data_IF_374705260375
#
_entry.id   IF_374705260375
#
_cell.length_a   1.000
_cell.length_b   1.000
_cell.length_c   1.000
_cell.angle_alpha   90.00
_cell.angle_beta   90.00
_cell.angle_gamma   90.00
#
_symmetry.space_group_name_H-M   'P 1'
#
loop_
_entity.id
_entity.type
_entity.pdbx_description
1 polymer ?
#
# COMPACT_ATOMS: atom_id res chain seq x y z
N UNK A 1 -6.81 -4.10 -7.99
CA UNK A 1 -7.51 -2.92 -7.45
C UNK A 1 -7.46 -1.81 -8.06
N UNK A 2 -6.02 -0.96 -7.83
CA UNK A 2 -5.91 0.47 -8.78
C UNK A 2 -5.75 -0.05 -10.26
N UNK A 3 -6.74 -0.33 -10.84
CA UNK A 3 -6.62 -0.60 -12.43
C UNK A 3 -7.75 0.36 -13.38
N UNK A 4 -7.91 0.94 -12.01
CA UNK A 4 -9.44 2.12 -12.61
C UNK A 4 -8.28 3.81 -12.75
N UNK A 5 -7.54 3.76 -12.15
CA UNK A 5 -6.94 4.67 -11.62
C UNK A 5 -6.09 5.28 -12.99
N UNK A 6 -5.84 6.79 -13.19
CA UNK A 6 -4.94 6.72 -14.77
C UNK A 6 -3.32 6.40 -13.82
N UNK A 7 -3.27 6.24 -12.69
CA UNK A 7 -1.88 5.87 -12.45
C UNK A 7 -2.08 4.61 -12.30
N UNK A 8 -1.15 4.08 -12.87
CA UNK A 8 -0.94 2.03 -12.99
C UNK A 8 -0.24 1.76 -11.43
N UNK A 9 -0.81 0.76 -10.99
CA UNK A 9 -0.15 0.63 -9.56
C UNK A 9 1.00 -0.44 -10.08
N UNK A 10 1.51 -0.36 -8.38
CA UNK A 10 2.93 -0.67 -8.34
C UNK A 10 3.09 -1.49 -7.02
N UNK A 11 3.80 -2.19 -6.95
CA UNK A 11 4.37 -3.20 -5.92
C UNK A 11 6.25 -2.97 -5.37
N UNK A 12 5.87 -2.09 -4.82
CA UNK A 12 7.51 -2.13 -4.06
C UNK A 12 7.94 -2.61 -3.22
N UNK A 13 9.37 -3.26 -3.57
CA UNK A 13 10.18 -3.93 -2.75
C UNK A 13 11.53 -3.59 -2.33
N UNK A 14 11.76 -3.10 -0.94
CA UNK A 14 13.02 -2.98 -0.97
C UNK A 14 13.30 -3.87 0.26
N UNK A 15 14.44 -3.90 0.31
CA UNK A 15 15.27 -5.14 0.94
C UNK A 15 16.87 -4.47 1.69
N UNK A 16 16.84 -5.00 2.88
CA UNK A 16 17.95 -4.52 3.95
C UNK A 16 18.51 -5.23 4.76
N UNK A 17 19.94 -4.83 4.86
CA UNK A 17 20.55 -5.86 6.07
C UNK A 17 21.21 -7.37 5.38
N UNK A 18 21.78 -7.85 6.27
CA UNK A 18 23.17 -9.19 5.55
C UNK A 18 22.36 -10.34 5.66
N UNK A 19 23.20 -10.83 4.61
CA UNK A 19 22.90 -12.15 4.55
C UNK A 19 22.98 -13.39 5.66
N UNK A 20 21.84 -13.88 6.31
CA UNK A 20 21.98 -14.86 7.64
C UNK A 20 21.42 -14.34 8.77
N UNK A 21 21.20 -12.68 8.74
CA UNK A 21 19.99 -12.19 10.22
C UNK A 21 18.91 -12.41 10.06
N UNK A 22 18.39 -12.14 11.12
CA UNK A 22 17.18 -12.65 11.09
C UNK A 22 15.48 -12.29 10.72
N UNK A 23 15.11 -12.60 9.66
CA UNK A 23 13.97 -12.00 8.53
C UNK A 23 13.28 -11.17 9.25
N UNK A 24 13.20 -10.13 9.05
CA UNK A 24 12.03 -9.12 9.33
C UNK A 24 10.74 -8.64 8.16
N UNK A 25 10.16 -8.60 7.69
CA UNK A 25 9.03 -8.42 6.47
C UNK A 25 8.13 -7.50 7.39
N UNK A 26 8.01 -6.33 6.78
CA UNK A 26 6.73 -5.40 6.85
C UNK A 26 6.44 -5.16 5.73
N UNK A 27 4.82 -4.93 5.99
CA UNK A 27 3.90 -5.01 4.75
C UNK A 27 3.13 -3.24 5.14
N UNK A 28 2.74 -2.98 4.56
CA UNK A 28 1.75 -1.64 4.43
C UNK A 28 1.51 -0.82 3.38
N UNK A 29 0.35 -1.50 3.83
CA UNK A 29 -1.49 -0.86 2.65
C UNK A 29 -1.09 0.12 2.30
N UNK A 30 -1.24 0.47 0.80
CA UNK A 30 -0.51 1.77 0.09
C UNK A 30 -1.56 2.43 -0.73
N UNK A 31 -3.08 2.20 -0.10
CA UNK A 31 -3.90 2.77 -0.83
C UNK A 31 -4.20 4.61 -1.11
N UNK A 32 -2.97 5.38 -2.07
CA UNK A 32 -2.91 6.30 -2.15
C UNK A 32 -4.19 7.49 -2.27
N UNK A 33 -5.47 6.64 -2.56
CA UNK A 33 -7.23 7.41 -2.34
C UNK A 33 -8.06 6.33 -2.95
N UNK A 34 -9.19 6.78 -1.64
CA UNK A 34 -9.73 5.38 -1.80
C UNK A 34 -11.27 6.09 -2.37
N UNK A 35 -12.13 6.05 -3.13
CA UNK A 35 -13.17 6.41 -3.11
C UNK A 35 -14.07 5.51 -3.07
N UNK A 36 -13.66 4.74 -2.64
CA UNK A 36 -14.77 3.18 -2.82
C UNK A 36 -14.53 1.78 -3.98
N UNK A 37 -14.51 2.62 -4.67
CA UNK A 37 -14.51 2.05 -6.30
C UNK A 37 -15.84 2.24 -6.81
N UNK A 38 -16.65 1.05 -7.24
CA UNK A 38 -18.19 1.13 -7.84
C UNK A 38 -19.53 1.07 -6.70
N UNK A 39 -18.35 0.70 -5.50
CA UNK A 39 -19.09 1.05 -4.59
C UNK A 39 -19.15 2.02 -3.67
N UNK A 40 -19.45 3.34 -4.19
CA UNK A 40 -19.03 4.51 -4.08
C UNK A 40 -19.48 4.80 -2.58
N UNK A 41 -18.10 5.53 -1.53
CA UNK A 41 -18.36 6.36 -0.62
C UNK A 41 -18.93 7.25 -0.34
N UNK A 42 -19.73 7.88 0.23
CA UNK A 42 -20.54 8.76 0.74
C UNK A 42 -19.54 10.22 0.79
N UNK A 43 -19.42 11.47 0.68
CA UNK A 43 -19.12 12.65 0.40
C UNK A 43 -17.99 12.98 1.92
N UNK A 44 -19.08 12.63 2.64
CA UNK A 44 -17.95 12.35 4.51
C UNK A 44 -17.11 11.20 4.30
N UNK A 45 -17.43 10.00 3.91
CA UNK A 45 -16.72 9.26 4.63
C UNK A 45 -14.83 8.96 3.24
N UNK A 46 -15.28 9.98 2.18
CA UNK A 46 -13.97 9.69 1.05
C UNK A 46 -13.50 10.91 1.77
N UNK A 47 -13.96 12.31 2.28
CA UNK A 47 -13.16 13.44 2.56
C UNK A 47 -11.92 12.99 3.06
N UNK A 48 -11.62 12.02 3.88
CA UNK A 48 -9.86 12.08 4.92
C UNK A 48 -9.74 10.81 3.78
N UNK A 49 -9.84 10.30 3.05
CA UNK A 49 -9.39 8.92 2.69
C UNK A 49 -7.94 9.14 1.25
N UNK A 50 -7.15 10.64 1.53
CA UNK A 50 -5.89 10.58 1.38
C UNK A 50 -5.17 10.02 2.59
N UNK A 51 -5.40 9.41 3.85
CA UNK A 51 -4.70 8.73 4.78
C UNK A 51 -5.35 7.55 4.28
N UNK A 52 -5.30 6.71 3.41
CA UNK A 52 -5.90 5.16 3.58
C UNK A 52 -4.56 4.80 3.07
N UNK A 53 -3.37 5.28 2.65
CA UNK A 53 -1.95 4.87 2.53
C UNK A 53 -0.73 4.65 4.08
N UNK A 54 -2.12 5.46 5.05
CA UNK A 54 -1.31 5.48 6.48
C UNK A 54 -0.08 4.09 6.56
N UNK A 55 -0.86 3.04 6.35
CA UNK A 55 -0.09 1.63 6.96
C UNK A 55 1.15 1.56 5.77
N UNK A 56 1.19 2.02 4.98
CA UNK A 56 2.70 2.12 4.31
C UNK A 56 3.32 3.35 4.83
N UNK A 57 3.27 4.41 4.83
CA UNK A 57 3.75 5.29 5.69
C UNK A 57 3.97 4.82 7.05
N UNK A 58 3.38 4.29 8.14
CA UNK A 58 3.94 3.80 9.17
C UNK A 58 5.28 2.78 8.49
N UNK A 59 4.95 2.15 7.82
CA UNK A 59 6.02 0.65 7.41
C UNK A 59 6.98 1.58 7.07
N UNK A 60 7.05 2.57 6.50
CA UNK A 60 8.32 3.27 5.98
C UNK A 60 8.99 4.19 7.06
N UNK A 61 7.98 4.65 7.61
CA UNK A 61 8.73 5.38 9.17
C UNK A 61 9.41 4.28 10.32
N UNK A 62 8.82 3.08 10.23
CA UNK A 62 9.78 2.38 11.20
C UNK A 62 11.09 1.44 10.12
N UNK A 63 10.76 1.41 8.59
CA UNK A 63 11.78 0.91 7.98
C UNK A 63 12.91 1.60 8.23
N UNK A 64 12.82 3.19 8.20
CA UNK A 64 13.70 4.32 8.32
C UNK A 64 14.34 3.65 9.96
N UNK A 65 13.48 4.16 10.83
CA UNK A 65 14.05 4.00 12.15
C UNK A 65 14.87 2.62 12.55
N UNK A 66 14.42 1.23 11.38
CA UNK A 66 14.97 0.19 12.07
C UNK A 66 16.72 0.59 11.01
N UNK A 67 16.73 0.79 10.07
CA UNK A 67 18.09 1.28 9.38
C UNK A 67 18.76 1.96 9.95
N UNK A 68 18.32 3.36 10.40
CA UNK A 68 18.88 4.25 11.12
C UNK A 68 19.66 3.63 12.51
N UNK A 69 18.90 3.11 13.28
CA UNK A 69 19.30 2.25 14.22
C UNK A 69 20.85 0.78 14.18
N UNK A 70 20.89 0.70 13.07
CA UNK A 70 21.52 -0.04 12.54
C UNK A 70 21.02 -1.89 13.03
N UNK A 71 19.88 -2.38 13.01
CA UNK A 71 19.62 -3.36 14.23
C UNK A 71 19.70 -4.39 13.31
N UNK A 72 20.46 -5.40 13.77
CA UNK A 72 20.80 -6.91 12.90
C UNK A 72 19.75 -7.79 12.51
N UNK A 73 19.10 -7.27 11.43
CA UNK A 73 17.89 -7.82 10.83
C UNK A 73 17.98 -7.47 9.53
N UNK A 74 17.73 -8.98 8.55
CA UNK A 74 17.16 -8.70 7.46
C UNK A 74 15.76 -7.89 6.82
N UNK A 75 16.09 -6.68 6.69
CA UNK A 75 14.45 -6.45 6.56
C UNK A 75 13.57 -6.84 4.93
N UNK A 76 13.14 -6.41 5.02
CA UNK A 76 12.35 -6.45 3.86
C UNK A 76 10.94 -5.62 3.85
N UNK A 77 10.63 -4.39 2.98
CA UNK A 77 9.19 -3.79 2.86
C UNK A 77 8.37 -3.92 1.48
N UNK A 78 7.93 -4.64 1.87
CA UNK A 78 6.62 -4.26 1.06
C UNK A 78 5.23 -3.40 0.67
N UNK A 79 4.87 -2.86 -0.40
CA UNK A 79 3.84 -1.66 -0.52
C UNK A 79 3.36 -2.03 -1.54
N UNK A 80 1.90 -2.66 -1.70
CA UNK A 80 1.23 -2.40 -3.07
C UNK A 80 0.90 -0.97 -2.82
N UNK A 81 1.31 -0.46 -3.68
CA UNK A 81 0.82 1.20 -4.12
C UNK A 81 0.00 1.28 -5.22
N UNK A 82 -1.55 2.16 -4.94
CA UNK A 82 -2.76 1.68 -5.60
C UNK A 82 -3.43 2.63 -4.95
N UNK A 83 -4.03 3.34 -6.48
CA UNK A 83 -5.58 4.21 -6.09
C UNK A 83 -7.04 3.15 -6.03
N UNK A 84 -7.14 3.24 -5.08
CA UNK A 84 -9.08 3.02 -5.92
C UNK A 84 -10.37 3.71 -6.40
N UNK A 85 -10.39 4.05 -7.43
CA UNK A 85 -10.84 4.75 -8.55
C UNK A 85 -11.80 3.66 -8.90
N UNK A 86 -13.17 5.25 -9.43
CA UNK A 86 -14.35 4.80 -10.39
C UNK A 86 -13.92 4.88 -12.28
N UNK A 87 -14.00 4.15 -12.68
CA UNK A 87 -13.87 4.21 -14.09
C UNK A 87 -14.40 3.14 -14.78
N UNK A 88 -14.95 3.26 -16.02
CA UNK A 88 -15.60 2.40 -16.98
C UNK A 88 -15.02 0.69 -16.94
N UNK A 89 -13.56 0.59 -16.89
CA UNK A 89 -12.39 -0.56 -16.16
C UNK A 89 -12.58 -0.80 -14.50
N UNK A 90 -13.44 -0.26 -13.95
CA UNK A 90 -13.12 -0.69 -12.71
C UNK A 90 -13.64 -1.94 -12.19
N UNK A 91 -13.20 -2.72 -11.07
CA UNK A 91 -13.73 -4.30 -10.04
C UNK A 91 -15.43 -3.34 -10.11
N UNK A 92 -15.94 -4.62 -10.32
CA UNK A 92 -17.71 -4.27 -10.10
C UNK A 92 -17.86 -5.55 -8.39
N UNK A 93 -19.04 -5.15 -8.09
CA UNK A 93 -19.22 -6.08 -7.21
C UNK A 93 -19.75 -6.84 -7.80
N UNK A 94 -19.02 -8.89 -7.20
CA UNK A 94 -19.60 -10.15 -8.23
C UNK A 94 -18.62 -10.17 -8.69
N UNK A 95 -17.16 -9.44 -9.15
CA UNK A 95 -16.08 -9.92 -9.58
C UNK A 95 -15.41 -11.17 -9.08
N UNK A 96 -15.10 -12.44 -9.40
CA UNK A 96 -14.39 -13.04 -9.38
C UNK A 96 -12.55 -12.68 -9.68
N UNK A 97 -11.94 -12.35 -9.21
CA UNK A 97 -10.65 -12.32 -9.28
C UNK A 97 -9.27 -13.62 -8.99
N UNK A 98 -8.60 -13.90 -9.87
CA UNK A 98 -7.93 -14.56 -10.33
C UNK A 98 -6.25 -13.78 -9.83
#
# INVERSE_FOLDING_TARGET
VGRASAGAPRLIDMRWGQQGAPKVTLVGKGVCFDTGGLDIKPSSGMLLMKKDMGGAANVLGLASMIMDAGLNVRLRVLIPAVENSIAGNAFRPGDVLA
#
